data_IF_269132619433
#
_entry.id   IF_269132619433
#
_cell.length_a   1.000
_cell.length_b   1.000
_cell.length_c   1.000
_cell.angle_alpha   90.00
_cell.angle_beta   90.00
_cell.angle_gamma   90.00
#
_symmetry.space_group_name_H-M   'P 1'
#
loop_
_entity.id
_entity.type
_entity.pdbx_description
1 polymer ?
#
# COMPACT_ATOMS: atom_id res chain seq x y z
N UNK A 1 -33.73 -3.15 9.35
CA UNK A 1 -32.92 -2.15 9.27
C UNK A 1 -31.62 -3.06 8.68
N UNK A 2 -31.05 -1.99 7.41
CA UNK A 2 -29.71 -2.89 7.07
C UNK A 2 -28.90 -2.62 7.83
N UNK A 3 -28.30 -3.78 7.74
CA UNK A 3 -27.13 -3.72 8.74
C UNK A 3 -25.63 -2.73 7.86
N UNK A 4 -24.63 -1.86 8.29
CA UNK A 4 -24.06 -1.00 7.69
C UNK A 4 -22.62 -2.02 7.42
N UNK A 5 -22.33 -2.29 5.81
CA UNK A 5 -21.56 -2.88 5.43
C UNK A 5 -19.93 -2.52 6.05
N UNK A 6 -19.59 -3.37 6.73
CA UNK A 6 -17.92 -3.18 7.51
C UNK A 6 -17.20 -2.77 6.17
N UNK A 7 -16.50 -2.03 5.73
CA UNK A 7 -15.21 -1.70 4.73
C UNK A 7 -16.13 -1.69 3.41
N UNK A 8 -17.51 -0.42 2.92
CA UNK A 8 -17.50 -0.40 1.92
C UNK A 8 -16.84 -0.16 0.95
N UNK A 9 -15.46 0.38 0.18
CA UNK A 9 -14.78 0.29 -0.56
C UNK A 9 -13.36 -0.78 -0.47
N UNK A 10 -13.72 -1.81 0.04
CA UNK A 10 -12.41 -2.81 -0.09
C UNK A 10 -12.39 -3.78 -0.90
N UNK A 11 -13.69 -4.01 -2.02
CA UNK A 11 -13.55 -4.91 -2.89
C UNK A 11 -12.98 -3.87 -4.36
N UNK A 12 -12.05 -4.60 -4.78
CA UNK A 12 -11.02 -3.56 -6.03
C UNK A 12 -10.10 -2.34 -5.36
N UNK A 13 -10.31 -2.30 -4.05
CA UNK A 13 -9.24 -1.10 -3.35
C UNK A 13 -7.79 -1.74 -4.03
N UNK A 14 -6.69 -0.53 -3.97
CA UNK A 14 -5.38 -1.15 -4.81
C UNK A 14 -4.35 -0.81 -3.13
N UNK A 15 -3.53 -1.59 -3.38
CA UNK A 15 -2.09 -1.41 -2.56
C UNK A 15 -1.02 -1.59 -2.28
N UNK A 16 -0.23 -0.95 -1.94
CA UNK A 16 1.24 -1.28 -2.18
C UNK A 16 1.70 -1.40 -0.61
N UNK A 17 2.44 -3.15 -0.82
CA UNK A 17 3.52 -3.41 0.26
C UNK A 17 4.60 -2.95 0.45
N UNK A 18 5.00 -2.19 1.60
CA UNK A 18 6.40 -1.79 1.89
C UNK A 18 7.22 -2.63 2.18
N UNK A 19 7.22 -4.04 2.38
CA UNK A 19 8.05 -4.96 1.89
C UNK A 19 7.87 -5.59 0.90
N UNK A 20 8.64 -6.43 0.03
CA UNK A 20 8.05 -7.34 -1.09
C UNK A 20 7.33 -8.65 -0.36
N UNK A 21 5.89 -8.68 -0.72
CA UNK A 21 5.40 -10.01 -0.50
C UNK A 21 5.10 -10.72 -2.14
N UNK A 22 5.48 -12.00 -1.52
CA UNK A 22 5.99 -13.05 -2.82
C UNK A 22 6.91 -12.53 -3.73
N UNK A 23 7.72 -11.39 -4.12
CA UNK A 23 8.36 -10.79 -4.33
C UNK A 23 7.54 -9.62 -5.13
N UNK A 24 6.43 -9.62 -4.92
CA UNK A 24 5.37 -8.28 -5.29
C UNK A 24 4.91 -7.04 -4.29
N UNK A 25 5.10 -5.79 -5.12
CA UNK A 25 4.58 -4.84 -3.92
C UNK A 25 3.17 -4.49 -4.42
N UNK A 26 2.85 -4.47 -5.78
CA UNK A 26 1.21 -3.70 -5.96
C UNK A 26 0.28 -4.76 -6.06
N UNK A 27 -0.49 -4.83 -5.45
CA UNK A 27 -1.64 -5.70 -4.98
C UNK A 27 -3.24 -4.92 -5.41
N UNK A 28 -3.73 -5.91 -5.79
CA UNK A 28 -5.61 -5.50 -5.74
C UNK A 28 -6.34 -6.49 -5.44
N UNK A 29 -7.28 -5.71 -3.79
CA UNK A 29 -8.24 -6.94 -3.13
C UNK A 29 -9.07 -7.26 -4.48
N UNK A 30 -9.37 -8.39 -5.17
CA UNK A 30 -10.30 -9.43 -5.78
C UNK A 30 -11.29 -9.78 -5.18
N UNK A 31 -11.35 -10.25 -3.82
CA UNK A 31 -12.35 -10.54 -2.78
C UNK A 31 -12.33 -10.30 -1.32
N UNK A 32 -13.41 -10.83 -1.13
CA UNK A 32 -13.58 -10.41 0.61
C UNK A 32 -14.36 -11.79 1.05
N UNK A 33 -14.05 -12.31 2.38
CA UNK A 33 -14.82 -13.00 3.11
C UNK A 33 -15.15 -12.49 4.54
N UNK A 34 -16.58 -12.28 5.23
CA UNK A 34 -16.73 -12.19 6.67
C UNK A 34 -17.16 -13.41 6.93
N UNK A 35 -16.06 -13.44 8.14
CA UNK A 35 -15.79 -14.95 9.25
C UNK A 35 -15.82 -14.44 10.67
N UNK A 36 -17.16 -14.18 11.19
CA UNK A 36 -18.10 -13.59 12.19
C UNK A 36 -17.57 -12.03 12.22
N UNK A 37 -17.02 -11.30 13.48
CA UNK A 37 -16.73 -10.05 13.13
C UNK A 37 -15.53 -9.55 12.04
N UNK A 38 -14.66 -10.03 11.78
CA UNK A 38 -13.85 -10.18 10.87
C UNK A 38 -14.29 -10.24 10.16
N UNK A 39 -13.29 -8.96 8.63
CA UNK A 39 -13.30 -9.18 7.49
C UNK A 39 -12.30 -9.42 6.90
N UNK A 40 -11.64 -10.55 6.05
CA UNK A 40 -10.66 -10.54 5.24
C UNK A 40 -10.37 -10.62 3.89
N UNK A 41 -9.59 -10.22 3.39
CA UNK A 41 -9.42 -9.59 2.07
C UNK A 41 -8.74 -10.46 1.09
N UNK A 42 -8.75 -10.86 0.02
CA UNK A 42 -8.01 -11.67 -0.82
C UNK A 42 -7.10 -11.00 -1.63
N UNK A 43 -6.01 -10.57 -1.63
CA UNK A 43 -5.03 -9.70 -2.53
C UNK A 43 -4.58 -10.71 -3.78
N UNK A 44 -4.40 -10.18 -4.49
CA UNK A 44 -3.70 -10.69 -6.08
C UNK A 44 -2.71 -9.59 -6.58
N UNK A 45 -1.64 -9.89 -7.27
CA UNK A 45 -0.53 -9.04 -7.01
C UNK A 45 -1.06 -8.73 -8.82
N UNK A 46 -0.85 -7.49 -9.48
CA UNK A 46 -1.30 -6.83 -10.24
C UNK A 46 -0.57 -7.18 -11.58
N UNK A 47 0.54 -7.61 -10.92
CA UNK A 47 1.73 -8.27 -12.69
C UNK A 47 1.39 -9.68 -12.25
N UNK A 48 0.83 -10.19 -11.42
CA UNK A 48 0.90 -12.04 -11.31
C UNK A 48 -0.41 -12.75 -10.44
N UNK A 49 -1.08 -12.81 -11.36
CA UNK A 49 -2.24 -13.29 -10.61
C UNK A 49 -2.52 -14.83 -9.81
N UNK A 50 -1.20 -15.47 -10.10
CA UNK A 50 -0.69 -16.50 -8.91
C UNK A 50 -0.63 -15.96 -7.88
N UNK A 51 0.52 -14.97 -7.68
CA UNK A 51 0.73 -14.66 -6.58
C UNK A 51 -0.65 -13.82 -5.52
N UNK A 52 -1.65 -14.48 -5.06
CA UNK A 52 -2.30 -14.00 -3.90
C UNK A 52 -2.31 -15.30 -2.74
N UNK A 53 -3.00 -14.00 -1.75
CA UNK A 53 -3.30 -14.37 -0.51
C UNK A 53 -4.47 -13.80 0.10
N UNK A 54 -4.78 -14.07 1.23
CA UNK A 54 -5.73 -13.82 2.56
C UNK A 54 -5.15 -12.97 3.32
N UNK A 55 -5.57 -11.95 3.85
CA UNK A 55 -5.26 -10.92 5.09
C UNK A 55 -6.68 -10.60 5.94
N UNK A 56 -6.40 -10.47 7.32
CA UNK A 56 -7.67 -9.27 7.70
C UNK A 56 -7.22 -8.57 7.20
N UNK A 57 -8.38 -7.73 6.55
CA UNK A 57 -8.51 -6.21 6.40
C UNK A 57 -8.14 -5.44 6.93
N UNK A 58 -8.26 -5.56 8.20
CA UNK A 58 -7.28 -4.85 9.24
C UNK A 58 -6.06 -4.17 9.03
N UNK A 59 -5.38 -5.73 8.59
CA UNK A 59 -3.58 -5.08 8.50
C UNK A 59 -3.34 -4.19 7.47
N UNK A 60 -4.57 -3.71 6.70
CA UNK A 60 -4.80 -2.42 5.55
C UNK A 60 -4.36 -1.57 6.06
N UNK A 61 -4.95 -1.77 7.13
CA UNK A 61 -4.66 -0.10 8.06
C UNK A 61 -3.27 0.39 8.38
N UNK A 62 -2.44 -1.01 8.57
CA UNK A 62 -1.19 -0.71 9.46
C UNK A 62 -0.02 -0.07 8.52
N UNK A 63 0.13 1.36 8.33
CA UNK A 63 0.93 1.99 7.66
C UNK A 63 2.25 1.49 7.28
N UNK A 64 2.84 0.57 8.51
CA UNK A 64 4.10 0.04 8.37
C UNK A 64 4.36 -1.21 7.64
N UNK A 65 2.96 -1.81 6.65
CA UNK A 65 2.79 -2.98 5.85
C UNK A 65 2.04 -2.45 4.67
N UNK A 66 1.37 -1.43 4.21
CA UNK A 66 0.76 -1.22 3.87
C UNK A 66 0.39 0.43 3.49
N UNK A 67 0.02 0.96 2.02
CA UNK A 67 0.23 1.88 1.67
C UNK A 67 -1.18 2.05 0.41
N UNK A 68 -2.46 2.67 0.49
CA UNK A 68 -3.60 2.70 -0.04
C UNK A 68 -2.58 3.48 -1.16
N UNK A 69 -3.64 2.83 -2.58
CA UNK A 69 -2.93 3.29 -3.94
C UNK A 69 -1.87 2.54 -4.45
N UNK A 70 -1.32 2.41 -5.66
CA UNK A 70 -0.22 2.11 -6.35
C UNK A 70 0.93 3.31 -5.83
N UNK A 71 2.22 2.94 -5.75
CA UNK A 71 2.86 3.80 -5.16
C UNK A 71 4.11 3.68 -6.15
N UNK A 72 4.73 4.97 -6.80
CA UNK A 72 5.77 4.53 -7.11
C UNK A 72 7.12 3.73 -6.40
N UNK A 73 8.36 3.44 -6.82
CA UNK A 73 9.33 3.06 -6.16
C UNK A 73 9.67 4.48 -5.33
N UNK A 74 10.16 5.44 -6.03
CA UNK A 74 10.22 6.73 -5.67
C UNK A 74 9.59 7.30 -4.19
N UNK A 75 8.06 7.39 -4.54
CA UNK A 75 7.77 7.38 -3.65
C UNK A 75 7.59 6.68 -2.23
N UNK A 76 8.29 5.31 -2.15
CA UNK A 76 7.99 4.39 -1.68
C UNK A 76 9.31 4.89 -0.40
N UNK A 77 10.39 5.31 -1.65
CA UNK A 77 11.93 5.56 -0.88
C UNK A 77 11.95 6.89 0.06
N UNK A 78 11.40 7.60 -0.42
CA UNK A 78 10.71 8.98 -0.05
C UNK A 78 9.75 8.67 1.02
N UNK A 79 9.05 8.23 1.18
CA UNK A 79 8.04 7.44 2.66
C UNK A 79 8.91 6.88 3.58
N UNK A 80 9.90 6.34 3.15
CA UNK A 80 10.92 5.66 3.82
C UNK A 80 11.98 6.05 4.40
N UNK A 81 12.70 6.86 4.06
CA UNK A 81 13.57 8.33 4.29
C UNK A 81 12.40 8.91 5.40
N UNK A 82 11.32 9.42 5.33
CA UNK A 82 10.79 10.40 6.31
C UNK A 82 10.25 9.37 7.33
N UNK A 83 10.55 8.23 6.91
CA UNK A 83 9.92 7.22 8.46
C UNK A 83 11.19 7.14 9.21
N UNK A 84 12.68 6.60 8.44
CA UNK A 84 13.47 7.14 9.72
C UNK A 84 14.00 8.22 9.77
N UNK A 85 13.41 9.74 9.57
CA UNK A 85 13.60 10.93 10.22
C UNK A 85 14.60 11.06 9.66
N UNK A 86 15.46 10.90 8.58
CA UNK A 86 16.14 11.34 7.25
C UNK A 86 15.20 12.96 6.84
N UNK A 87 15.90 14.22 7.11
CA UNK A 87 15.98 14.96 6.91
C UNK A 87 15.98 15.37 4.98
N UNK A 88 15.12 15.69 4.71
CA UNK A 88 15.05 15.20 2.89
C UNK A 88 14.88 17.06 2.64
N UNK A 89 14.86 17.94 3.80
CA UNK A 89 15.61 19.04 3.07
C UNK A 89 16.44 19.92 2.61
N UNK A 90 17.44 18.81 2.22
CA UNK A 90 18.82 19.63 1.40
C UNK A 90 18.84 19.09 0.03
N UNK A 91 18.33 18.64 -0.41
CA UNK A 91 18.14 17.80 -1.91
C UNK A 91 17.83 19.11 -2.86
N UNK A 92 16.84 20.09 -2.46
CA UNK A 92 16.46 21.00 -3.46
C UNK A 92 17.34 21.85 -3.81
N UNK A 93 18.37 21.87 -3.31
CA UNK A 93 19.28 23.13 -3.46
C UNK A 93 20.92 22.87 -4.29
N UNK A 94 20.29 21.74 -5.81
CA UNK A 94 21.58 21.88 -6.88
C UNK A 94 20.81 22.13 -8.13
N UNK A 95 20.53 23.06 -8.42
CA UNK A 95 20.15 23.19 -9.88
C UNK A 95 20.17 24.73 -10.09
N UNK A 96 21.58 25.38 -10.37
CA UNK A 96 22.21 26.15 -10.90
C UNK A 96 22.86 27.15 -10.24
N UNK A 97 24.11 27.31 -10.01
CA UNK A 97 25.32 28.19 -9.80
C UNK A 97 25.42 28.66 -11.24
N UNK A 98 25.42 29.75 -11.81
CA UNK A 98 26.32 30.09 -12.80
C UNK A 98 25.46 29.78 -14.19
N UNK A 99 24.11 30.89 -14.45
CA UNK A 99 24.32 31.65 -15.53
C UNK A 99 25.31 32.69 -15.45
N UNK A 100 25.77 32.52 -15.84
CA UNK A 100 26.73 34.01 -16.61
C UNK A 100 25.94 35.32 -16.88
#
# INVERSE_FOLDING_TARGET
>A
MAKKQKFPHLLGSKWTARQRTFGWRHFQVNNRKNEGDRVYAELVASCDPNARFWIDARNLKNRDLWAAGWQTLEEIEILAAVDRGDDLSEEVEVLHPDAL
#
